data_IF_018553207310
#
_entry.id   IF_018553207310
#
_cell.length_a   1.000
_cell.length_b   1.000
_cell.length_c   1.000
_cell.angle_alpha   90.00
_cell.angle_beta   90.00
_cell.angle_gamma   90.00
#
_symmetry.space_group_name_H-M   'P 1'
#
loop_
_entity.id
_entity.type
_entity.pdbx_description
1 polymer ?
#
# COMPACT_ATOMS: atom_id res chain seq x y z
N UNK A 1 97.50 -13.20 9.05
CA UNK A 1 96.15 -12.65 8.34
C UNK A 1 94.72 -13.62 8.79
N UNK A 2 95.14 -13.77 10.37
CA UNK A 2 93.50 -14.21 10.57
C UNK A 2 92.41 -13.31 11.63
N UNK A 3 92.80 -12.23 11.82
CA UNK A 3 92.10 -11.25 13.11
C UNK A 3 90.62 -11.03 13.07
N UNK A 4 90.80 -10.67 11.31
CA UNK A 4 90.11 -9.94 10.75
C UNK A 4 88.22 -10.51 10.60
N UNK A 5 88.31 -12.11 10.47
CA UNK A 5 87.15 -12.95 10.30
C UNK A 5 86.18 -12.96 11.90
N UNK A 6 86.89 -12.98 12.71
CA UNK A 6 85.60 -12.68 14.04
C UNK A 6 84.87 -11.57 13.89
N UNK A 7 85.31 -10.64 13.85
CA UNK A 7 84.55 -9.41 14.35
C UNK A 7 83.45 -8.92 12.92
N UNK A 8 83.15 -9.43 12.15
CA UNK A 8 82.57 -9.57 11.23
C UNK A 8 81.11 -10.36 11.84
N UNK A 9 81.34 -11.67 11.97
CA UNK A 9 80.37 -12.26 12.75
C UNK A 9 79.72 -12.22 14.09
N UNK A 10 80.83 -11.50 14.51
CA UNK A 10 79.47 -10.70 15.93
C UNK A 10 78.87 -9.42 15.77
N UNK A 11 78.99 -8.83 14.73
CA UNK A 11 78.15 -7.65 14.18
C UNK A 11 76.94 -8.13 12.93
N UNK A 12 76.88 -9.21 12.62
CA UNK A 12 76.05 -9.80 12.05
C UNK A 12 75.07 -10.65 12.99
N UNK A 13 75.20 -11.18 14.27
CA UNK A 13 74.47 -11.73 14.78
C UNK A 13 73.68 -10.61 16.27
N UNK A 14 74.52 -9.34 16.16
CA UNK A 14 74.01 -8.29 16.95
C UNK A 14 72.50 -7.38 16.41
N UNK A 15 72.60 -7.64 14.99
CA UNK A 15 72.04 -6.84 13.88
C UNK A 15 70.82 -7.55 13.89
N UNK A 16 70.84 -9.16 13.87
CA UNK A 16 69.61 -9.82 13.92
C UNK A 16 68.98 -10.23 15.12
N UNK A 17 69.61 -10.11 16.55
CA UNK A 17 68.75 -9.73 17.40
C UNK A 17 67.94 -8.69 17.75
N UNK A 18 68.01 -7.63 17.31
CA UNK A 18 67.35 -6.27 17.03
C UNK A 18 65.96 -6.61 16.55
N UNK A 19 65.48 -7.48 15.30
CA UNK A 19 64.64 -7.14 14.41
C UNK A 19 63.76 -8.22 14.61
N UNK A 20 63.48 -8.94 16.15
CA UNK A 20 62.34 -9.51 16.39
C UNK A 20 61.71 -8.78 17.61
N UNK A 21 61.67 -7.50 18.18
CA UNK A 21 60.72 -6.47 18.90
C UNK A 21 59.22 -6.74 18.23
N UNK A 22 58.87 -8.31 18.13
CA UNK A 22 57.28 -8.14 17.75
C UNK A 22 56.53 -7.53 18.94
N UNK A 23 55.71 -6.43 18.55
CA UNK A 23 54.21 -5.57 19.00
C UNK A 23 53.70 -6.67 20.01
N UNK A 24 53.95 -6.33 21.24
CA UNK A 24 53.39 -7.69 22.37
C UNK A 24 51.65 -6.81 22.42
N UNK A 25 50.64 -6.97 21.25
CA UNK A 25 49.43 -6.45 21.22
C UNK A 25 48.72 -7.29 22.51
N UNK A 26 48.29 -6.27 24.06
CA UNK A 26 47.37 -6.70 24.35
C UNK A 26 45.82 -7.52 24.22
N UNK A 27 45.67 -8.45 24.59
CA UNK A 27 44.03 -9.16 23.68
C UNK A 27 43.37 -7.92 24.05
N UNK A 28 43.20 -7.65 25.28
CA UNK A 28 41.90 -7.33 26.06
C UNK A 28 41.73 -5.79 25.49
N UNK A 29 42.91 -4.84 24.81
CA UNK A 29 42.84 -3.48 24.12
C UNK A 29 42.33 -4.09 22.51
N UNK A 30 43.19 -5.06 21.93
CA UNK A 30 42.41 -5.34 20.84
C UNK A 30 40.85 -5.88 20.63
N UNK A 31 40.30 -6.57 22.06
CA UNK A 31 38.91 -6.79 22.15
C UNK A 31 37.81 -5.05 22.55
N UNK A 32 38.67 -4.89 22.91
CA UNK A 32 38.09 -3.13 23.49
C UNK A 32 37.60 -2.40 22.07
N UNK A 33 38.55 -2.44 21.13
CA UNK A 33 39.13 -1.82 19.76
C UNK A 33 38.08 -2.16 18.93
N UNK A 34 37.82 -3.88 18.93
CA UNK A 34 36.54 -4.28 17.79
C UNK A 34 35.23 -4.08 18.41
N UNK A 35 35.60 -4.13 19.60
CA UNK A 35 33.85 -2.99 20.47
C UNK A 35 33.93 -2.20 20.00
N UNK A 36 34.54 -0.94 19.67
CA UNK A 36 34.40 0.15 19.37
C UNK A 36 34.06 0.24 17.99
N UNK A 37 34.69 -0.10 16.83
CA UNK A 37 34.59 -0.70 15.57
C UNK A 37 33.12 -0.85 15.46
N UNK A 38 32.94 -2.21 16.07
CA UNK A 38 31.73 -3.03 15.85
C UNK A 38 30.28 -2.28 16.16
N UNK A 39 30.74 -1.45 17.17
CA UNK A 39 29.26 -0.27 17.71
C UNK A 39 29.15 0.84 16.83
N UNK A 40 30.02 1.45 16.44
CA UNK A 40 29.94 2.48 15.44
C UNK A 40 29.54 1.93 13.87
N UNK A 41 29.96 0.94 13.44
CA UNK A 41 29.49 0.11 12.29
C UNK A 41 27.76 -0.31 12.57
N UNK A 42 27.79 -0.93 13.47
CA UNK A 42 26.48 -1.22 13.92
C UNK A 42 25.42 0.43 13.98
N UNK A 43 25.91 1.32 14.67
CA UNK A 43 25.00 2.30 14.45
C UNK A 43 24.43 3.29 13.11
N UNK A 44 25.73 3.08 12.03
CA UNK A 44 25.58 3.87 10.66
C UNK A 44 24.97 2.97 10.03
N UNK A 45 25.13 1.77 9.87
CA UNK A 45 24.85 0.43 9.28
C UNK A 45 22.95 0.65 9.74
N UNK A 46 22.68 0.41 10.79
CA UNK A 46 21.14 0.68 11.32
C UNK A 46 20.82 2.09 11.26
N UNK A 47 21.62 2.95 11.17
CA UNK A 47 20.88 4.77 10.45
C UNK A 47 20.67 4.39 8.69
N UNK A 48 21.39 3.75 8.55
CA UNK A 48 21.17 3.53 6.57
C UNK A 48 20.06 2.67 6.57
N UNK A 49 19.91 1.47 7.25
CA UNK A 49 18.60 0.63 6.99
C UNK A 49 17.33 1.57 7.06
N UNK A 50 17.60 2.35 8.20
CA UNK A 50 16.54 3.04 8.78
C UNK A 50 15.99 3.90 7.76
N UNK A 51 16.64 4.76 7.09
CA UNK A 51 16.65 5.60 5.98
C UNK A 51 16.30 4.96 4.66
N UNK A 52 16.25 3.74 4.31
CA UNK A 52 16.22 2.87 3.01
C UNK A 52 14.61 2.47 3.38
N UNK A 53 14.48 1.52 4.36
CA UNK A 53 12.99 1.51 4.63
C UNK A 53 12.09 2.57 4.81
N UNK A 54 12.74 3.84 5.40
CA UNK A 54 11.77 5.00 5.53
C UNK A 54 11.22 5.39 4.04
N UNK A 55 12.02 5.43 3.05
CA UNK A 55 12.31 5.55 1.92
C UNK A 55 10.95 4.91 1.27
N UNK A 56 11.36 3.94 1.26
CA UNK A 56 10.39 2.28 0.70
C UNK A 56 9.07 2.73 0.99
N UNK A 57 8.93 2.90 2.79
CA UNK A 57 7.50 3.00 3.20
C UNK A 57 6.61 4.55 2.59
N UNK A 58 7.59 5.13 2.29
CA UNK A 58 6.89 6.54 1.67
C UNK A 58 6.68 6.49 0.12
N UNK A 59 7.35 5.83 -0.99
CA UNK A 59 7.25 5.41 -2.23
C UNK A 59 6.24 4.33 -1.89
N UNK A 60 5.30 3.03 -1.15
CA UNK A 60 4.35 2.87 -0.88
C UNK A 60 3.68 3.08 -0.67
N UNK A 61 3.95 4.21 0.32
CA UNK A 61 2.25 4.94 0.96
C UNK A 61 1.58 6.10 -0.43
N UNK A 62 2.75 6.44 -1.15
CA UNK A 62 2.40 7.28 -2.26
C UNK A 62 1.54 6.80 -3.28
N UNK A 63 2.11 5.39 -3.79
CA UNK A 63 1.41 4.57 -4.45
C UNK A 63 0.00 4.15 -3.99
N UNK A 64 -0.38 3.54 -2.40
CA UNK A 64 -1.30 3.19 -1.95
C UNK A 64 -2.53 4.43 -2.17
N UNK A 65 -2.17 5.79 -1.79
CA UNK A 65 -2.97 6.89 -2.02
C UNK A 65 -3.67 7.07 -3.36
N UNK A 66 -2.29 7.53 -4.31
CA UNK A 66 -2.84 7.27 -5.91
C UNK A 66 -3.80 6.29 -5.86
N UNK A 67 -3.37 4.91 -5.60
CA UNK A 67 -4.72 3.83 -6.21
C UNK A 67 -5.59 4.31 -5.74
N UNK A 68 -6.03 4.67 -4.36
CA UNK A 68 -6.69 5.05 -3.37
C UNK A 68 -7.93 6.15 -4.24
N UNK A 69 -7.19 6.87 -4.63
CA UNK A 69 -7.83 7.75 -5.10
C UNK A 69 -8.32 7.70 -6.37
N UNK A 70 -7.57 6.66 -7.36
CA UNK A 70 -8.12 5.97 -8.16
C UNK A 70 -9.50 5.48 -8.13
N UNK A 71 -9.44 4.44 -7.07
CA UNK A 71 -10.40 3.60 -6.74
C UNK A 71 -11.64 4.37 -6.50
N UNK A 72 -11.90 5.50 -5.71
CA UNK A 72 -12.65 6.29 -5.28
C UNK A 72 -13.33 7.04 -6.39
N UNK A 73 -12.08 7.62 -7.10
CA UNK A 73 -13.25 7.97 -8.67
C UNK A 73 -14.03 6.90 -9.63
N UNK A 74 -13.07 5.86 -9.56
CA UNK A 74 -14.32 4.73 -10.32
C UNK A 74 -15.09 4.60 -9.81
N UNK A 75 -15.38 4.39 -8.24
CA UNK A 75 -16.49 3.49 -7.42
C UNK A 75 -17.40 4.99 -7.29
N UNK A 76 -17.59 6.55 -7.73
CA UNK A 76 -17.98 7.34 -7.67
C UNK A 76 -18.50 7.35 -9.06
N UNK A 77 -17.95 7.12 -10.44
CA UNK A 77 -18.04 7.31 -11.58
C UNK A 77 -19.39 5.84 -11.65
N UNK A 78 -19.19 4.67 -11.24
CA UNK A 78 -19.89 3.62 -10.94
C UNK A 78 -21.52 3.78 -10.47
N UNK A 79 -21.48 4.81 -9.46
CA UNK A 79 -22.52 5.02 -8.32
C UNK A 79 -23.37 6.09 -8.99
N UNK A 80 -22.68 7.11 -10.49
CA UNK A 80 -23.42 8.16 -11.16
C UNK A 80 -24.03 6.84 -12.01
N UNK A 81 -23.10 6.25 -12.76
CA UNK A 81 -23.33 4.99 -13.90
C UNK A 81 -25.15 4.39 -13.13
N UNK A 82 -25.24 3.49 -11.99
CA UNK A 82 -26.12 2.99 -11.35
C UNK A 82 -27.45 4.05 -10.42
N UNK A 83 -27.09 5.16 -10.82
CA UNK A 83 -27.77 6.14 -10.15
C UNK A 83 -29.42 6.01 -11.11
N UNK A 84 -30.65 5.78 -10.17
CA UNK A 84 -31.93 5.17 -10.27
C UNK A 84 -32.27 6.70 -11.48
N UNK A 85 -31.45 8.21 -11.21
CA UNK A 85 -32.54 9.32 -12.13
C UNK A 85 -31.24 8.73 -13.90
N UNK A 86 -30.37 8.28 -13.77
CA UNK A 86 -29.89 8.59 -14.99
C UNK A 86 -30.47 7.43 -15.69
N UNK A 87 -30.81 6.47 -14.95
CA UNK A 87 -31.35 4.89 -15.65
C UNK A 87 -32.70 5.71 -16.05
N UNK A 88 -33.49 6.09 -15.51
CA UNK A 88 -35.00 6.56 -15.53
C UNK A 88 -34.81 7.68 -16.68
N UNK A 89 -33.64 8.48 -16.82
CA UNK A 89 -33.49 9.72 -17.82
C UNK A 89 -33.50 9.10 -19.11
N UNK A 90 -32.24 8.17 -19.17
CA UNK A 90 -32.29 7.23 -20.03
C UNK A 90 -33.66 6.82 -21.03
N UNK A 91 -33.80 5.61 -19.88
CA UNK A 91 -35.06 5.17 -20.10
C UNK A 91 -36.33 5.97 -21.00
N UNK A 92 -36.30 7.49 -20.59
CA UNK A 92 -37.59 8.32 -20.97
C UNK A 92 -36.78 8.93 -22.45
N UNK A 93 -35.54 8.82 -22.38
CA UNK A 93 -34.85 9.36 -23.40
C UNK A 93 -34.95 8.58 -25.28
N UNK A 94 -34.82 7.48 -24.34
CA UNK A 94 -34.05 6.35 -25.71
C UNK A 94 -35.39 4.92 -25.86
N UNK A 95 -36.40 4.76 -24.44
CA UNK A 95 -37.37 3.93 -24.63
C UNK A 95 -38.66 4.62 -24.45
N UNK A 96 -38.42 6.12 -24.52
CA UNK A 96 -39.52 6.44 -24.71
C UNK A 96 -40.89 6.51 -23.01
N UNK A 97 -39.80 6.05 -22.17
CA UNK A 97 -40.94 5.85 -20.80
C UNK A 97 -41.34 6.86 -20.38
N UNK A 98 -42.40 6.93 -19.38
CA UNK A 98 -42.47 8.33 -18.86
C UNK A 98 -42.81 7.55 -17.54
N UNK A 99 -42.40 8.23 -16.77
CA UNK A 99 -41.86 8.69 -15.02
C UNK A 99 -42.66 9.32 -14.03
N UNK A 100 -43.79 9.34 -13.38
CA UNK A 100 -44.33 10.27 -13.27
C UNK A 100 -44.17 11.14 -11.88
N UNK A 101 -43.87 12.13 -11.54
CA UNK A 101 -43.32 13.10 -10.53
C UNK A 101 -44.00 12.57 -9.21
N UNK A 102 -45.15 12.59 -9.52
CA UNK A 102 -46.08 12.48 -8.43
C UNK A 102 -46.02 11.20 -7.67
N UNK A 103 -46.33 10.49 -6.93
CA UNK A 103 -47.03 9.46 -6.13
C UNK A 103 -48.50 9.02 -6.57
N UNK A 104 -49.19 10.09 -6.25
CA UNK A 104 -50.53 10.05 -6.69
C UNK A 104 -50.79 8.75 -8.29
N UNK A 105 -50.03 8.86 -9.32
CA UNK A 105 -50.30 8.34 -10.46
C UNK A 105 -48.86 7.24 -10.52
N UNK A 106 -48.20 6.56 -9.68
CA UNK A 106 -48.01 5.31 -9.20
C UNK A 106 -49.40 4.12 -8.75
N UNK A 107 -49.22 3.09 -9.84
CA UNK A 107 -50.44 1.83 -9.49
C UNK A 107 -50.41 1.75 -8.33
N UNK A 108 -51.39 2.13 -7.86
CA UNK A 108 -52.17 1.49 -6.46
C UNK A 108 -53.27 0.60 -6.58
N UNK A 109 -53.13 -0.40 -6.42
CA UNK A 109 -54.14 -1.58 -6.43
C UNK A 109 -55.17 -1.03 -5.35
N UNK A 110 -56.10 -0.26 -6.04
CA UNK A 110 -57.27 -0.09 -5.26
C UNK A 110 -58.67 -1.36 -4.84
N UNK A 111 -58.56 -1.79 -3.88
CA UNK A 111 -58.93 -2.75 -3.13
C UNK A 111 -60.61 -2.02 -3.19
N UNK A 112 -61.49 -2.24 -3.93
CA UNK A 112 -63.22 -1.85 -3.97
C UNK A 112 -63.86 -3.37 -3.15
N UNK A 113 -63.76 -3.12 -1.53
CA UNK A 113 -64.38 -4.09 -0.61
C UNK A 113 -65.99 -4.38 -0.97
N UNK A 114 -66.45 -3.71 -1.41
CA UNK A 114 -67.81 -3.41 -1.86
C UNK A 114 -68.50 -4.24 -3.14
N UNK A 115 -67.60 -4.27 -4.15
CA UNK A 115 -67.29 -5.19 -5.36
C UNK A 115 -66.64 -6.05 -5.13
N UNK A 116 -66.00 -6.66 -4.50
CA UNK A 116 -64.69 -7.69 -4.31
C UNK A 116 -64.07 -7.98 -5.37
N UNK A 117 -63.18 -6.52 -6.51
CA UNK A 117 -62.72 -6.49 -7.03
C UNK A 117 -61.60 -5.43 -6.96
N UNK A 118 -60.21 -5.61 -7.30
CA UNK A 118 -59.08 -4.82 -7.87
C UNK A 118 -59.18 -4.52 -9.23
N UNK A 119 -58.84 -2.49 -9.22
CA UNK A 119 -58.82 -1.99 -9.88
C UNK A 119 -56.96 -2.16 -10.36
N UNK A 120 -56.29 -2.17 -11.30
CA UNK A 120 -54.85 -1.86 -12.06
C UNK A 120 -55.35 -0.74 -12.24
N UNK A 121 -55.09 0.87 -12.07
CA UNK A 121 -55.34 1.57 -12.71
C UNK A 121 -54.02 2.19 -13.48
N UNK A 122 -53.49 1.97 -14.80
CA UNK A 122 -52.32 1.76 -15.50
C UNK A 122 -52.75 3.03 -16.47
N UNK A 123 -51.90 3.77 -16.83
CA UNK A 123 -51.88 5.30 -17.17
C UNK A 123 -51.49 5.30 -18.80
N UNK A 124 -50.77 3.95 -18.86
CA UNK A 124 -50.52 3.60 -20.26
C UNK A 124 -51.01 2.41 -21.20
N UNK A 125 -51.80 1.54 -20.53
CA UNK A 125 -52.87 0.93 -21.07
C UNK A 125 -54.53 0.98 -20.53
N UNK A 126 -55.64 0.97 -21.06
CA UNK A 126 -56.99 1.09 -20.65
C UNK A 126 -56.97 -0.02 -19.66
N UNK A 127 -57.60 0.75 -17.98
CA UNK A 127 -57.59 -0.28 -17.33
C UNK A 127 -58.37 -1.35 -16.96
N UNK A 128 -57.37 -2.44 -16.98
CA UNK A 128 -58.12 -3.73 -16.60
C UNK A 128 -58.33 -4.06 -15.07
N UNK A 129 -59.93 -4.62 -15.38
CA UNK A 129 -60.65 -5.14 -14.03
C UNK A 129 -60.42 -6.92 -13.85
N UNK A 130 -60.32 -7.45 -13.20
CA UNK A 130 -60.23 -8.55 -12.75
C UNK A 130 -61.03 -8.61 -12.11
N UNK A 131 -61.70 -9.65 -11.99
CA UNK A 131 -63.21 -10.77 -11.24
C UNK A 131 -61.96 -11.59 -9.94
N UNK A 132 -61.54 -10.97 -8.70
CA UNK A 132 -61.48 -11.99 -7.56
C UNK A 132 -62.56 -13.82 -7.70
N UNK A 133 -62.43 -15.03 -7.71
CA UNK A 133 -63.47 -15.74 -7.81
C UNK A 133 -63.56 -16.04 -6.16
#
# INVERSE_FOLDING_TARGET
MARNFGEQNGKKRQNESRRKKGVKVNFKILVILVLLVSSIFFHYYNKHKIIELSREKNLIQEKYNSEKDVNLNLVIANNNLNSRTRIQKLAAEKLGMYFPKDKKNIHTIEFNRKKNTFCLVDFIVPSAEALTK
#
